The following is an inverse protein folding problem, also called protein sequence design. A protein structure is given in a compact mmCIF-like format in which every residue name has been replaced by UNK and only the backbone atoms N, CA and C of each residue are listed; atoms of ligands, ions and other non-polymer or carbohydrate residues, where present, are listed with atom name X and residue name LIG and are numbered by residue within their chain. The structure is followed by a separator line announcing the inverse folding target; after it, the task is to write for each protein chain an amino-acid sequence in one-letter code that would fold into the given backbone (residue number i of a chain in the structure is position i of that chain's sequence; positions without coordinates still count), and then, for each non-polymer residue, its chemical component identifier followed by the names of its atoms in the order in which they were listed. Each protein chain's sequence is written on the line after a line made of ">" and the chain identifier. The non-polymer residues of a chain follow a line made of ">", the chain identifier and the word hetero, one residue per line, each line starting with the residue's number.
data_IF_478615146485
#
_entry.id   IF_478615146485
#
_cell.length_a   1.000
_cell.length_b   1.000
_cell.length_c   1.000
_cell.angle_alpha   90.00
_cell.angle_beta   90.00
_cell.angle_gamma   90.00
#
_symmetry.space_group_name_H-M   'P 1'
#
loop_
_entity.id
_entity.type
_entity.pdbx_description
1 polymer ?
#
# COMPACT_ATOMS: atom_id res chain seq x y z
N UNK A 1 -19.59 17.12 16.53
CA UNK A 1 -19.19 18.25 15.91
C UNK A 1 -16.86 17.42 15.61
N UNK A 2 -16.86 16.61 15.77
CA UNK A 2 -15.63 15.73 15.89
C UNK A 2 -15.75 15.02 15.00
N UNK A 3 -16.55 14.35 13.85
CA UNK A 3 -16.41 13.36 12.82
C UNK A 3 -16.07 14.43 11.64
N UNK A 4 -16.23 15.37 11.63
CA UNK A 4 -15.98 16.11 10.35
C UNK A 4 -14.66 16.76 10.44
N UNK A 5 -14.19 16.99 11.88
CA UNK A 5 -12.22 17.10 11.70
C UNK A 5 -11.41 16.13 11.24
N UNK A 6 -11.77 15.07 11.57
CA UNK A 6 -11.03 13.60 11.47
C UNK A 6 -11.05 13.37 9.48
N UNK A 7 -12.16 13.96 9.72
CA UNK A 7 -12.49 13.85 7.93
C UNK A 7 -11.80 14.56 6.93
N UNK A 8 -11.94 15.48 7.47
CA UNK A 8 -11.24 16.85 6.79
C UNK A 8 -9.89 16.67 6.93
N UNK A 9 -9.25 16.42 7.82
CA UNK A 9 -7.99 16.21 7.96
C UNK A 9 -6.92 14.86 7.34
N UNK A 10 -8.30 13.73 7.17
CA UNK A 10 -7.77 12.87 6.17
C UNK A 10 -7.79 13.43 4.77
N UNK A 11 -8.64 13.94 4.41
CA UNK A 11 -8.55 14.71 2.97
C UNK A 11 -7.59 15.31 2.43
N UNK A 12 -7.29 16.31 3.69
CA UNK A 12 -5.75 17.11 3.72
C UNK A 12 -4.41 16.27 3.41
N UNK A 13 -4.45 15.09 4.13
CA UNK A 13 -3.38 14.37 4.61
C UNK A 13 -3.14 13.85 2.85
N UNK A 14 -4.44 13.06 2.36
CA UNK A 14 -3.90 12.33 1.55
C UNK A 14 -3.97 13.29 -0.11
N UNK A 15 -4.76 14.30 -0.17
CA UNK A 15 -4.00 15.45 -1.43
C UNK A 15 -2.83 15.63 -1.40
N UNK A 16 -2.28 15.88 0.10
CA UNK A 16 -0.65 16.39 0.04
C UNK A 16 0.18 15.40 -0.39
N UNK A 17 0.12 14.27 0.04
CA UNK A 17 0.37 12.83 -0.22
C UNK A 17 0.28 12.61 -1.91
N UNK A 18 -0.98 12.63 -2.65
CA UNK A 18 -0.95 12.79 -3.75
C UNK A 18 -0.45 14.26 -4.80
N UNK A 19 -0.53 14.95 -4.37
CA UNK A 19 0.37 16.03 -4.70
C UNK A 19 2.16 15.75 -4.87
N UNK A 20 2.48 15.38 -3.99
CA UNK A 20 3.81 14.95 -3.26
C UNK A 20 3.99 13.84 -4.66
N UNK A 21 3.42 12.90 -4.37
CA UNK A 21 3.71 11.65 -5.32
C UNK A 21 3.47 11.75 -6.87
N UNK A 22 2.66 12.82 -7.61
CA UNK A 22 2.48 13.09 -8.51
C UNK A 22 3.64 14.24 -8.79
N UNK A 23 4.22 15.06 -8.06
CA UNK A 23 5.05 16.29 -8.07
C UNK A 23 6.56 16.02 -9.39
N UNK A 24 6.07 16.49 -10.58
CA UNK A 24 7.56 15.93 -11.67
C UNK A 24 7.16 14.68 -12.80
N UNK A 25 5.42 14.77 -12.74
CA UNK A 25 4.99 13.48 -13.01
C UNK A 25 4.02 13.91 -14.08
N UNK A 26 4.15 13.61 -15.67
CA UNK A 26 3.00 14.42 -16.75
C UNK A 26 1.75 13.58 -16.95
N UNK A 27 1.48 12.62 -15.75
CA UNK A 27 0.24 11.82 -15.87
C UNK A 27 0.21 11.21 -14.78
N UNK A 28 -1.25 11.45 -14.05
CA UNK A 28 -1.89 10.57 -13.19
C UNK A 28 -1.80 9.44 -12.95
N UNK A 29 -1.18 8.82 -12.27
CA UNK A 29 -0.96 7.03 -12.15
C UNK A 29 -2.16 6.64 -11.19
N UNK A 30 -2.91 5.77 -11.05
CA UNK A 30 -3.88 5.27 -9.85
C UNK A 30 -3.61 4.00 -10.42
N UNK A 31 -3.62 2.96 -9.07
CA UNK A 31 -3.37 1.20 -8.58
C UNK A 31 -4.00 0.92 -8.43
N UNK A 32 -4.75 -0.51 -8.53
CA UNK A 32 -5.25 -1.10 -7.92
C UNK A 32 -4.98 -1.89 -6.50
N UNK A 33 -5.53 -2.18 -5.34
CA UNK A 33 -5.41 -2.73 -4.31
C UNK A 33 -5.20 -1.98 -3.31
N UNK A 34 -5.02 -2.38 -2.34
CA UNK A 34 -4.67 -1.53 -0.82
C UNK A 34 -3.06 -0.92 -0.78
N UNK A 35 -3.16 -0.37 -0.07
CA UNK A 35 -1.19 0.12 0.96
C UNK A 35 -0.63 -1.19 0.85
N UNK A 36 -0.88 -2.39 1.16
CA UNK A 36 -0.41 -3.17 1.36
C UNK A 36 0.10 -4.01 -0.21
N UNK A 37 -1.14 -3.38 -1.28
CA UNK A 37 -0.50 -4.37 -2.38
C UNK A 37 0.30 -3.63 -2.85
N UNK A 38 0.34 -2.20 -2.86
CA UNK A 38 1.38 -1.39 -3.14
C UNK A 38 2.83 -1.35 -2.47
N UNK A 39 2.64 -1.92 -1.31
CA UNK A 39 4.48 -2.36 -0.85
C UNK A 39 4.60 -3.36 -1.56
N UNK A 40 3.91 -4.96 -1.35
CA UNK A 40 4.52 -5.77 -2.23
C UNK A 40 4.90 -5.30 -3.61
N UNK A 41 4.17 -4.43 -4.24
CA UNK A 41 5.14 -3.96 -5.50
C UNK A 41 6.75 -3.64 -5.50
N UNK A 42 6.46 -2.67 -4.26
CA UNK A 42 7.96 -2.01 -4.09
C UNK A 42 8.37 -3.23 -3.17
N UNK A 43 8.51 -4.66 -2.80
CA UNK A 43 9.60 -5.44 -2.56
C UNK A 43 9.75 -5.79 -4.24
N UNK A 44 8.64 -6.16 -5.11
CA UNK A 44 9.11 -6.83 -6.34
C UNK A 44 10.16 -6.02 -6.84
N UNK A 45 10.27 -4.15 -6.70
CA UNK A 45 10.95 -3.61 -7.37
C UNK A 45 12.30 -3.60 -6.38
N UNK A 46 12.69 -3.61 -5.37
CA UNK A 46 13.62 -3.98 -4.81
C UNK A 46 14.09 -5.31 -5.19
N UNK A 47 13.70 -6.50 -5.66
CA UNK A 47 14.24 -7.38 -6.09
C UNK A 47 14.94 -7.15 -7.31
N UNK A 48 14.01 -6.67 -8.45
CA UNK A 48 14.19 -6.02 -9.75
C UNK A 48 16.03 -5.47 -9.96
N UNK A 49 15.83 -4.67 -8.34
CA UNK A 49 16.95 -3.45 -8.73
C UNK A 49 18.12 -4.71 -7.79
N UNK A 50 18.61 -5.69 -7.45
CA UNK A 50 19.36 -6.77 -7.25
C UNK A 50 19.05 -6.89 -5.75
N UNK A 51 18.17 -6.54 -4.78
CA UNK A 51 18.20 -7.00 -3.14
C UNK A 51 17.39 -8.40 -3.54
N UNK A 52 18.29 -9.56 -2.37
CA UNK A 52 17.48 -10.78 -2.62
C UNK A 52 15.95 -10.75 -1.43
N UNK A 53 15.18 -11.65 -1.94
CA UNK A 53 13.62 -11.55 -2.24
C UNK A 53 13.81 -11.49 -0.44
N UNK A 54 14.65 -12.23 0.68
CA UNK A 54 14.09 -12.28 1.76
C UNK A 54 14.27 -11.17 2.22
N UNK A 55 15.18 -10.33 1.64
CA UNK A 55 16.14 -9.12 2.18
C UNK A 55 14.82 -8.13 2.57
N UNK A 56 14.21 -7.67 0.39
CA UNK A 56 13.43 -6.98 0.19
C UNK A 56 11.60 -7.19 0.71
N UNK A 57 11.60 -8.62 1.52
CA UNK A 57 10.47 -8.79 2.28
C UNK A 57 10.57 -8.41 3.37
N UNK A 58 11.03 -8.48 4.36
CA UNK A 58 11.78 -8.61 5.75
C UNK A 58 11.82 -7.28 5.72
N UNK A 59 12.52 -6.36 4.62
CA UNK A 59 12.47 -4.82 5.45
C UNK A 59 11.20 -4.16 5.13
N UNK A 60 10.24 -4.45 4.44
CA UNK A 60 8.73 -4.08 4.12
C UNK A 60 8.05 -4.80 5.21
N UNK A 61 8.05 -6.07 5.33
CA UNK A 61 7.03 -6.29 6.50
C UNK A 61 7.53 -6.05 7.82
N UNK A 62 8.90 -5.65 8.33
CA UNK A 62 9.18 -4.83 9.87
C UNK A 62 8.66 -3.41 9.64
N UNK A 63 8.62 -2.70 8.49
CA UNK A 63 7.83 -0.82 8.46
C UNK A 63 6.12 -1.43 8.19
N UNK A 64 5.87 -2.38 7.79
CA UNK A 64 4.47 -2.83 7.77
C UNK A 64 3.84 -2.78 9.14
N UNK A 65 4.42 -3.85 9.73
CA UNK A 65 4.27 -4.13 10.73
C UNK A 65 4.09 -3.09 11.94
N UNK A 66 5.10 -2.26 11.77
CA UNK A 66 5.26 -1.00 12.58
C UNK A 66 3.89 -0.14 12.16
N UNK A 67 3.98 0.03 11.34
CA UNK A 67 2.24 1.22 10.80
C UNK A 67 1.12 0.68 10.82
N UNK A 68 1.24 -0.87 10.96
CA UNK A 68 -0.30 -1.55 11.37
C UNK A 68 -0.50 -1.60 13.07
N UNK A 69 0.22 -0.85 13.60
CA UNK A 69 0.71 -0.75 15.21
C UNK A 69 0.19 0.89 15.75
N UNK A 70 0.50 1.46 15.04
CA UNK A 70 0.63 3.06 14.95
C UNK A 70 -0.85 3.58 15.25
N UNK A 71 -0.89 4.82 16.50
CA UNK A 71 -1.99 5.67 16.45
C UNK A 71 -2.59 6.33 15.64
N UNK A 72 -4.02 6.38 15.42
CA UNK A 72 -4.27 7.53 14.49
C UNK A 72 -3.49 8.78 14.51
N UNK A 73 -3.04 9.80 14.94
CA UNK A 73 -2.41 10.57 15.23
C UNK A 73 -1.07 10.78 14.98
N UNK A 74 -0.10 9.32 14.98
CA UNK A 74 1.03 9.47 14.11
C UNK A 74 0.93 8.96 12.54
N UNK A 75 -0.17 8.37 12.74
CA UNK A 75 -0.62 7.63 10.61
C UNK A 75 0.18 8.65 9.82
N UNK A 76 -0.07 9.74 9.79
CA UNK A 76 0.72 11.06 8.89
C UNK A 76 1.84 10.74 8.68
N UNK A 77 2.61 10.66 10.03
CA UNK A 77 4.13 10.25 9.63
C UNK A 77 4.52 9.86 9.10
N UNK A 78 4.20 8.43 9.12
CA UNK A 78 4.67 7.17 8.88
C UNK A 78 4.29 6.83 7.23
N UNK A 79 2.82 7.44 7.04
CA UNK A 79 2.40 7.66 5.43
C UNK A 79 3.20 8.34 4.45
N UNK A 80 3.77 9.29 5.32
CA UNK A 80 4.49 10.35 4.44
C UNK A 80 5.90 9.57 4.02
N UNK A 81 6.32 9.02 5.03
CA UNK A 81 7.66 7.95 4.81
C UNK A 81 7.85 6.63 3.88
N UNK A 82 6.11 5.83 3.52
CA UNK A 82 5.89 4.87 2.90
C UNK A 82 5.76 5.42 1.34
N UNK A 83 5.33 7.01 1.19
CA UNK A 83 4.91 7.43 0.19
C UNK A 83 6.06 8.02 -0.60
N UNK A 84 7.50 8.53 0.21
CA UNK A 84 8.51 9.02 -0.39
C UNK A 84 9.18 7.73 -0.90
N UNK A 85 9.14 6.57 -0.42
CA UNK A 85 9.73 5.36 -0.88
C UNK A 85 9.11 4.57 -2.24
N UNK A 86 7.58 4.39 -2.04
CA UNK A 86 6.91 4.64 -3.24
C UNK A 86 7.78 5.18 -4.43
N UNK A 87 7.37 6.47 -4.43
CA UNK A 87 7.45 7.29 -5.18
C UNK A 87 9.15 7.17 -5.89
N UNK A 88 10.06 7.20 -4.98
CA UNK A 88 11.14 6.66 -5.22
C UNK A 88 11.77 5.37 -6.46
N UNK A 89 10.74 4.64 -6.66
CA UNK A 89 10.62 2.92 -6.94
C UNK A 89 9.34 3.31 -8.06
N UNK A 90 9.28 4.83 -8.29
CA UNK A 90 7.79 4.59 -9.39
C UNK A 90 6.51 3.48 -8.93
N UNK A 91 6.48 3.09 -7.73
CA UNK A 91 5.15 2.62 -7.53
C UNK A 91 4.42 3.39 -6.93
N UNK A 92 2.73 2.94 -7.86
CA UNK A 92 1.67 4.27 -8.26
C UNK A 92 0.90 3.39 -6.53
N UNK A 93 -0.51 3.96 -6.13
CA UNK A 93 -1.04 4.07 -5.05
C UNK A 93 -2.62 3.59 -5.78
N UNK A 94 -3.81 3.32 -5.02
CA UNK A 94 -5.22 3.81 -5.20
C UNK A 94 -5.51 4.67 -3.80
N UNK A 95 -5.21 6.16 -4.60
CA UNK A 95 -6.06 7.04 -3.59
C UNK A 95 -6.91 7.11 -3.11
N UNK A 96 -8.39 6.72 -3.78
CA UNK A 96 -9.35 6.41 -3.27
C UNK A 96 -9.43 5.50 -2.37
N UNK A 97 -8.79 4.61 -2.08
CA UNK A 97 -9.06 3.57 -1.08
C UNK A 97 -8.10 3.49 0.12
N UNK A 98 -6.34 4.56 -0.40
CA UNK A 98 -6.18 5.03 0.64
C UNK A 98 -6.39 6.01 2.02
N UNK A 99 -7.40 7.35 0.75
CA UNK A 99 -8.42 8.15 2.02
C UNK A 99 -9.75 7.29 2.70
N UNK A 100 -10.20 6.54 2.20
CA UNK A 100 -11.30 5.55 2.59
C UNK A 100 -10.41 4.76 3.90
N UNK A 101 -9.69 4.08 3.99
CA UNK A 101 -8.66 3.57 4.78
C UNK A 101 -7.86 4.63 6.30
N UNK A 102 -7.65 5.67 5.50
CA UNK A 102 -7.23 6.38 6.64
C UNK A 102 -8.85 7.18 7.78
N UNK A 103 -9.82 7.64 6.75
CA UNK A 103 -10.64 7.76 7.64
C UNK A 103 -11.56 6.11 8.37
N UNK A 104 -11.10 5.04 8.46
CA UNK A 104 -11.30 4.15 9.03
C UNK A 104 -9.84 3.40 10.19
N UNK A 105 -9.55 4.58 9.92
CA UNK A 105 -7.96 3.49 10.77
C UNK A 105 -8.48 3.50 12.15
N UNK A 106 -8.84 4.48 13.19
CA UNK A 106 -9.45 4.04 14.05
C UNK A 106 -10.62 3.49 14.77
N UNK A 107 -11.32 2.36 13.65
CA UNK A 107 -12.54 1.32 13.24
C UNK A 107 -12.03 0.41 14.34
N UNK A 108 -12.94 -0.27 15.44
CA UNK A 108 -13.10 -1.29 16.40
C UNK A 108 -12.46 -2.46 15.60
N UNK A 109 -12.78 -2.88 14.60
CA UNK A 109 -13.01 -4.30 14.23
C UNK A 109 -11.40 -4.46 13.02
N UNK A 110 -10.57 -3.23 13.47
CA UNK A 110 -9.07 -3.19 12.81
C UNK A 110 -9.04 -3.39 11.34
N UNK A 111 -9.85 -3.32 10.51
CA UNK A 111 -10.17 -3.85 9.29
C UNK A 111 -9.26 -3.37 8.07
N UNK A 112 -8.62 -2.15 8.43
CA UNK A 112 -8.14 -1.43 7.46
C UNK A 112 -6.71 -2.38 7.77
N UNK A 113 -6.19 -2.18 8.96
CA UNK A 113 -4.81 -3.46 9.47
C UNK A 113 -4.77 -4.73 8.74
N UNK A 114 -6.06 -5.45 9.01
CA UNK A 114 -6.51 -6.32 8.70
C UNK A 114 -6.11 -6.75 7.04
N UNK A 115 -6.95 -5.56 6.33
CA UNK A 115 -6.63 -6.01 4.87
C UNK A 115 -5.57 -5.30 4.30
N UNK A 116 -4.80 -4.33 5.02
CA UNK A 116 -3.78 -3.96 4.26
C UNK A 116 -2.33 -5.40 4.81
N UNK A 117 -2.40 -5.76 5.42
CA UNK A 117 -1.78 -7.12 6.03
C UNK A 117 -1.98 -8.35 4.78
N UNK A 118 -3.49 -8.26 4.83
CA UNK A 118 -3.56 -9.62 3.53
C UNK A 118 -2.91 -8.99 2.01
N UNK A 119 -3.11 -7.37 1.67
CA UNK A 119 -2.71 -6.95 0.43
C UNK A 119 -1.08 -7.22 0.80
N UNK A 120 -0.23 -6.97 1.36
CA UNK A 120 1.22 -7.77 1.20
C UNK A 120 1.45 -9.13 1.25
N UNK A 121 1.04 -9.81 2.13
CA UNK A 121 1.44 -11.57 2.55
C UNK A 121 0.83 -12.38 1.39
N UNK A 122 -0.55 -11.77 1.19
CA UNK A 122 -1.65 -12.65 0.35
C UNK A 122 -0.91 -12.37 -1.29
N UNK A 123 -0.16 -13.72 -1.86
CA UNK A 123 -0.06 -13.44 -2.87
C UNK A 123 -1.40 -14.28 -3.66
N UNK A 124 -1.90 -13.22 -4.50
CA UNK A 124 -3.35 -13.58 -5.44
C UNK A 124 -2.57 -15.19 -6.14
N UNK A 125 -3.20 -15.89 -6.13
CA UNK A 125 -2.77 -16.85 -6.84
C UNK A 125 -3.01 -16.79 -8.59
N UNK A 126 -2.82 -15.57 -9.27
CA UNK A 126 -2.99 -15.60 -10.38
C UNK A 126 -2.39 -16.81 -11.23
N UNK A 127 -3.23 -17.68 -11.92
CA UNK A 127 -2.73 -18.59 -13.22
C UNK A 127 -2.45 -19.23 -12.68
N UNK A 128 -2.46 -20.71 -12.06
CA UNK A 128 -2.22 -21.88 -11.78
C UNK A 128 -2.65 -22.33 -13.40
N UNK A 129 -1.50 -22.59 -14.48
CA UNK A 129 -1.80 -22.86 -15.52
C UNK A 129 -2.28 -24.45 -15.13
N UNK A 130 -3.23 -24.41 -15.67
CA UNK A 130 -4.13 -25.64 -15.77
C UNK A 130 -3.07 -26.88 -16.58
N UNK A 131 -2.84 -28.14 -15.95
CA UNK A 131 -1.78 -28.51 -16.90
C UNK A 131 -3.01 -29.08 -18.44
N UNK A 132 -2.69 -28.95 -19.18
CA UNK A 132 -2.87 -29.64 -20.47
C UNK A 132 -3.11 -30.57 -20.46
N UNK A 133 -3.85 -31.39 -20.33
CA UNK A 133 -4.29 -32.42 -21.03
C UNK A 133 -4.05 -32.82 -21.84
N UNK A 134 -3.32 -33.19 -22.54
CA UNK A 134 -2.72 -33.81 -23.53
C UNK A 134 -3.63 -35.19 -23.76
N UNK A 135 -4.62 -34.96 -24.44
CA UNK A 135 -5.68 -36.24 -24.96
C UNK A 135 -5.03 -36.76 -26.00
N UNK A 136 -3.84 -37.88 -25.56
CA UNK A 136 -3.47 -38.45 -26.84
C UNK A 136 -4.76 -39.55 -27.24
N UNK A 137 -4.84 -39.50 -28.57
CA UNK A 137 -5.70 -40.13 -29.29
C UNK A 137 -5.14 -41.05 -29.94
#
# INVERSE_FOLDING_TARGET
>A
EGATTKQEEAYYLVAALFAYWHQGKDKAEDAEGNLGRSLRRLADRYITDGASRDEAEKRLEKRLNALLNVHSDDLPQHLRQIVSQLKSKDVPLNWVRLLHDVQNWDAESRFVQHEWARGFWIVPRDKQTAPSIETRI
#
